data_IF_885468827119
#
_entry.id   IF_885468827119
#
_cell.length_a   1.000
_cell.length_b   1.000
_cell.length_c   1.000
_cell.angle_alpha   90.00
_cell.angle_beta   90.00
_cell.angle_gamma   90.00
#
_symmetry.space_group_name_H-M   'P 1'
#
loop_
_entity.id
_entity.type
_entity.pdbx_description
1 polymer ?
#
# COMPACT_ATOMS: atom_id res chain seq x y z
N UNK A 1 -4.25 6.47 -13.53
CA UNK A 1 -5.26 6.71 -14.95
C UNK A 1 -5.61 8.05 -14.08
N UNK A 2 -6.82 9.12 -14.82
CA UNK A 2 -6.56 10.10 -14.41
C UNK A 2 -7.83 10.34 -14.37
N UNK A 3 -9.11 11.21 -13.72
CA UNK A 3 -10.98 11.32 -13.49
C UNK A 3 -10.59 13.01 -14.34
N UNK A 4 -11.75 12.89 -15.11
CA UNK A 4 -12.53 14.23 -15.64
C UNK A 4 -13.58 14.65 -14.72
N UNK A 5 -13.16 15.94 -14.17
CA UNK A 5 -14.37 16.60 -13.16
C UNK A 5 -15.49 17.73 -14.45
N UNK A 6 -16.65 16.68 -14.31
CA UNK A 6 -17.63 18.35 -14.56
C UNK A 6 -17.04 19.09 -15.30
N UNK A 7 -17.60 20.20 -16.21
CA UNK A 7 -17.41 21.76 -16.68
C UNK A 7 -18.82 22.35 -16.31
N UNK A 8 -20.00 21.66 -16.24
CA UNK A 8 -21.20 21.97 -16.53
C UNK A 8 -21.33 23.38 -15.16
N UNK A 9 -21.99 24.38 -15.42
CA UNK A 9 -21.76 25.85 -14.59
C UNK A 9 -22.51 25.14 -13.11
N UNK A 10 -23.62 24.21 -12.90
CA UNK A 10 -24.20 23.70 -11.73
C UNK A 10 -23.28 23.23 -10.73
N UNK A 11 -21.64 22.47 -11.55
CA UNK A 11 -20.98 21.71 -10.67
C UNK A 11 -19.43 22.90 -10.60
N UNK A 12 -19.79 24.30 -10.46
CA UNK A 12 -18.30 24.70 -10.48
C UNK A 12 -18.06 24.99 -8.99
N UNK A 13 -18.87 25.05 -8.06
CA UNK A 13 -18.49 25.65 -6.55
C UNK A 13 -17.87 23.89 -5.98
N UNK A 14 -18.82 22.71 -6.26
CA UNK A 14 -18.05 21.55 -5.95
C UNK A 14 -16.83 20.82 -6.68
N UNK A 15 -15.98 21.38 -7.72
CA UNK A 15 -15.09 20.93 -8.47
C UNK A 15 -14.03 22.26 -7.55
N UNK A 16 -14.78 23.50 -6.99
CA UNK A 16 -13.67 24.22 -6.90
C UNK A 16 -13.38 24.02 -5.44
N UNK A 17 -13.95 23.56 -4.69
CA UNK A 17 -13.82 23.12 -3.64
C UNK A 17 -12.78 21.60 -3.11
N UNK A 18 -12.93 20.99 -4.25
CA UNK A 18 -12.05 19.93 -4.30
C UNK A 18 -10.83 20.37 -4.88
N UNK A 19 -10.54 21.17 -5.18
CA UNK A 19 -9.07 21.87 -6.03
C UNK A 19 -8.82 23.03 -4.83
N UNK A 20 -9.65 23.61 -3.92
CA UNK A 20 -9.30 24.05 -2.69
C UNK A 20 -8.74 23.19 -1.61
N UNK A 21 -9.22 21.70 -1.66
CA UNK A 21 -8.63 20.89 -0.45
C UNK A 21 -9.83 20.74 0.58
N UNK A 22 -10.87 21.69 0.45
CA UNK A 22 -12.16 20.63 1.64
C UNK A 22 -12.11 19.65 1.31
N UNK A 23 -12.38 18.77 -0.34
CA UNK A 23 -13.03 17.62 -0.48
C UNK A 23 -12.38 17.10 -0.44
N UNK A 24 -11.27 16.70 -0.10
CA UNK A 24 -9.70 15.99 -0.06
C UNK A 24 -10.25 14.44 -0.24
N UNK A 25 -11.11 13.86 0.98
CA UNK A 25 -11.27 12.38 0.91
C UNK A 25 -11.37 11.82 -0.54
N UNK A 26 -11.31 10.56 -0.93
CA UNK A 26 -12.13 9.85 -2.24
C UNK A 26 -12.18 8.25 -1.50
N UNK A 27 -12.22 7.76 -2.07
CA UNK A 27 -13.29 6.43 -1.33
C UNK A 27 -13.32 5.46 -3.00
N UNK A 28 -12.47 4.70 -2.69
CA UNK A 28 -12.46 3.75 -4.27
C UNK A 28 -12.93 2.21 -4.44
N UNK A 29 -13.61 1.90 -4.93
CA UNK A 29 -14.06 0.39 -5.39
C UNK A 29 -13.15 0.18 -6.23
N UNK A 30 -12.22 -1.24 -6.21
CA UNK A 30 -11.18 -1.01 -7.05
C UNK A 30 -11.13 -3.18 -6.65
N UNK A 31 -10.45 -3.57 -8.21
CA UNK A 31 -10.29 -5.14 -8.17
C UNK A 31 -9.00 -5.18 -8.05
N UNK A 32 -8.43 -6.17 -7.05
CA UNK A 32 -6.92 -6.53 -7.38
C UNK A 32 -6.28 -7.36 -8.29
N UNK A 33 -5.49 -7.35 -9.18
CA UNK A 33 -5.03 -8.04 -10.24
C UNK A 33 -3.26 -8.74 -9.33
N UNK A 34 -2.65 -8.06 -8.71
CA UNK A 34 -1.06 -8.49 -8.19
C UNK A 34 -0.88 -7.49 -7.23
N UNK A 35 -0.82 -8.78 -6.28
CA UNK A 35 0.26 -8.74 -4.44
C UNK A 35 1.65 -9.38 -4.61
N UNK A 36 2.29 -8.44 -3.80
CA UNK A 36 3.75 -8.71 -3.59
C UNK A 36 3.55 -8.68 -2.30
N UNK A 37 4.31 -9.85 -1.26
CA UNK A 37 4.86 -10.14 -0.29
C UNK A 37 6.00 -9.89 -0.32
N UNK A 38 6.71 -9.22 0.51
CA UNK A 38 8.16 -9.01 1.14
C UNK A 38 8.56 -9.55 2.16
N UNK A 39 8.80 -10.45 2.44
CA UNK A 39 9.47 -11.21 3.64
C UNK A 39 10.19 -10.52 4.57
N UNK A 40 9.85 -9.69 5.69
CA UNK A 40 11.20 -9.20 6.72
C UNK A 40 12.29 -10.35 7.20
N UNK A 41 12.98 -9.79 7.90
CA UNK A 41 13.99 -10.88 8.78
C UNK A 41 13.34 -11.43 9.68
N UNK A 42 13.88 -12.11 10.24
CA UNK A 42 12.99 -13.73 11.01
C UNK A 42 12.37 -12.76 12.45
N UNK A 43 11.47 -13.03 12.14
CA UNK A 43 10.70 -12.58 13.27
C UNK A 43 10.00 -10.87 13.10
N UNK A 44 10.31 -10.95 11.63
CA UNK A 44 9.59 -9.26 11.20
C UNK A 44 8.25 -10.12 10.41
N UNK A 45 6.79 -8.87 10.50
CA UNK A 45 5.81 -8.98 9.86
C UNK A 45 6.19 -8.66 8.58
N UNK A 46 5.42 -9.52 7.37
CA UNK A 46 6.17 -9.41 6.24
C UNK A 46 5.12 -7.92 5.19
N UNK A 47 5.27 -7.13 4.15
CA UNK A 47 5.28 -6.48 3.71
C UNK A 47 4.14 -7.22 2.76
N UNK A 48 2.96 -6.57 2.66
CA UNK A 48 1.81 -6.60 1.70
C UNK A 48 1.61 -5.41 1.20
N UNK A 49 1.68 -5.70 -0.15
CA UNK A 49 1.74 -4.76 -1.30
C UNK A 49 0.79 -4.91 -2.69
N UNK A 50 -0.48 -4.47 -2.65
CA UNK A 50 -0.73 -4.54 -3.77
C UNK A 50 -0.04 -3.63 -5.09
N UNK A 51 0.24 -4.25 -5.91
CA UNK A 51 1.22 -3.67 -7.05
C UNK A 51 0.18 -3.39 -8.09
N UNK A 52 -0.66 -3.71 -8.79
CA UNK A 52 -1.75 -3.75 -9.56
C UNK A 52 -2.70 -3.92 -9.47
N UNK A 53 -3.91 -3.04 -9.41
CA UNK A 53 -5.08 -2.70 -9.18
C UNK A 53 -5.74 -2.06 -10.34
N UNK A 54 -7.35 -2.23 -10.28
CA UNK A 54 -8.03 -1.38 -11.44
C UNK A 54 -8.82 -1.14 -10.72
N UNK A 55 -9.32 0.75 -10.87
CA UNK A 55 -10.75 1.36 -10.01
C UNK A 55 -11.87 0.87 -10.85
N UNK A 56 -12.42 0.83 -10.36
CA UNK A 56 -14.05 0.53 -10.25
C UNK A 56 -15.07 1.44 -10.36
N UNK A 57 -14.76 2.27 -9.40
CA UNK A 57 -15.50 3.33 -8.67
C UNK A 57 -15.02 4.41 -7.91
N UNK A 58 -14.88 5.65 -8.04
CA UNK A 58 -14.23 6.41 -7.27
C UNK A 58 -15.63 7.85 -7.21
N UNK A 59 -15.23 8.04 -5.78
CA UNK A 59 -16.20 8.86 -4.75
C UNK A 59 -15.62 10.27 -4.16
N UNK A 60 -15.55 11.31 -4.37
CA UNK A 60 -15.30 12.24 -3.32
C UNK A 60 -16.03 12.43 -2.70
N UNK A 61 -15.75 12.20 -0.83
CA UNK A 61 -16.27 12.16 0.43
C UNK A 61 -16.14 13.19 1.23
N UNK A 62 -17.11 13.77 2.22
CA UNK A 62 -16.81 14.63 2.80
C UNK A 62 -16.16 14.32 3.97
N UNK A 63 -16.45 13.08 4.85
CA UNK A 63 -16.01 12.19 5.45
C UNK A 63 -15.53 10.61 5.20
N UNK A 64 -14.11 10.52 5.10
CA UNK A 64 -13.93 9.39 5.05
C UNK A 64 -14.27 8.48 5.65
N UNK A 65 -14.57 7.10 4.97
CA UNK A 65 -14.88 5.85 6.01
C UNK A 65 -14.39 5.53 7.49
N UNK A 66 -13.41 6.09 7.51
CA UNK A 66 -12.51 5.92 8.46
C UNK A 66 -11.11 6.93 8.21
N UNK A 67 -11.10 7.79 9.62
CA UNK A 67 -9.82 8.29 9.68
C UNK A 67 -8.44 7.80 9.70
N UNK A 68 -8.49 6.53 9.91
CA UNK A 68 -7.18 5.71 10.09
C UNK A 68 -7.29 4.31 9.61
N UNK A 69 -7.84 3.69 8.96
CA UNK A 69 -8.28 2.41 8.18
C UNK A 69 -7.57 2.27 6.69
N UNK A 70 -7.09 0.95 6.58
CA UNK A 70 -6.86 0.43 5.15
C UNK A 70 -7.93 -0.73 4.94
N UNK A 71 -8.95 -0.18 3.57
CA UNK A 71 -9.72 -1.45 2.64
C UNK A 71 -10.12 -2.72 3.36
N UNK A 72 -11.76 -2.41 2.94
CA UNK A 72 -12.45 -3.63 3.29
C UNK A 72 -12.71 -4.30 2.68
N UNK A 73 -12.49 -5.87 3.23
CA UNK A 73 -13.11 -7.00 2.51
C UNK A 73 -14.39 -7.09 2.55
N UNK A 74 -15.16 -7.13 1.73
CA UNK A 74 -16.68 -8.10 1.69
C UNK A 74 -16.19 -10.02 1.72
N UNK A 75 -17.64 -10.38 2.39
CA UNK A 75 -17.33 -11.37 2.21
C UNK A 75 -18.34 -12.50 1.38
N UNK A 76 -19.12 -11.24 0.88
CA UNK A 76 -20.39 -11.89 -0.42
C UNK A 76 -19.70 -11.57 -1.99
N UNK A 77 -17.97 -10.84 -2.11
CA UNK A 77 -17.56 -10.57 -3.39
C UNK A 77 -17.57 -11.54 -4.12
N UNK A 78 -17.82 -11.29 -5.45
CA UNK A 78 -16.88 -12.18 -6.18
C UNK A 78 -15.70 -12.51 -6.01
N UNK A 79 -14.99 -13.45 -6.45
CA UNK A 79 -13.35 -13.67 -6.07
C UNK A 79 -12.67 -13.40 -7.59
N UNK A 80 -11.90 -12.72 -7.56
CA UNK A 80 -11.31 -12.78 -9.11
C UNK A 80 -9.62 -13.49 -8.93
N UNK A 81 -9.23 -14.21 -9.96
CA UNK A 81 -8.19 -14.35 -9.82
C UNK A 81 -7.14 -13.26 -9.79
N UNK A 82 -6.11 -13.68 -8.74
CA UNK A 82 -4.95 -13.19 -8.64
C UNK A 82 -3.06 -13.27 -8.39
N UNK A 83 -2.46 -12.48 -8.44
CA UNK A 83 -1.34 -13.30 -8.83
C UNK A 83 -0.96 -12.62 -7.50
N UNK A 84 -0.12 -13.99 -6.68
CA UNK A 84 0.80 -13.30 -5.43
C UNK A 84 2.51 -13.67 -5.99
N UNK A 85 2.98 -12.67 -5.75
CA UNK A 85 4.23 -12.56 -5.91
C UNK A 85 5.22 -12.70 -4.51
N UNK A 86 5.94 -13.68 -3.81
CA UNK A 86 6.47 -13.81 -3.12
C UNK A 86 8.15 -13.18 -3.26
N UNK A 87 9.04 -12.14 -2.35
CA UNK A 87 10.06 -11.85 -2.81
C UNK A 87 10.94 -11.69 -1.44
N UNK A 88 12.20 -11.85 -0.88
CA UNK A 88 12.97 -11.92 0.05
C UNK A 88 13.28 -10.58 -0.15
N UNK A 89 13.29 -10.01 1.18
CA UNK A 89 13.61 -8.54 1.51
C UNK A 89 15.16 -8.47 0.75
N UNK A 90 16.04 -7.26 -0.14
CA UNK A 90 16.84 -7.34 -0.46
C UNK A 90 18.04 -6.94 0.53
N UNK A 91 17.38 -6.70 1.67
CA UNK A 91 17.95 -5.82 2.91
C UNK A 91 18.32 -7.04 4.34
N UNK A 92 17.81 -8.00 4.14
CA UNK A 92 17.78 -8.91 4.79
C UNK A 92 19.14 -10.06 4.94
N UNK A 93 19.67 -10.03 3.36
CA UNK A 93 21.03 -10.32 2.82
C UNK A 93 22.03 -9.83 3.77
N UNK A 94 21.59 -8.49 2.94
CA UNK A 94 23.14 -6.97 3.15
C UNK A 94 22.86 -7.48 5.06
N UNK A 95 22.28 -7.18 5.30
CA UNK A 95 21.74 -6.89 7.43
C UNK A 95 22.20 -8.00 8.19
N UNK A 96 21.92 -9.55 7.30
CA UNK A 96 22.58 -10.91 7.86
C UNK A 96 23.93 -10.53 7.28
N UNK A 97 24.99 -10.32 6.07
CA UNK A 97 25.89 -10.04 6.07
C UNK A 97 26.77 -9.38 7.40
N UNK A 98 26.38 -7.89 6.94
CA UNK A 98 26.97 -7.07 8.11
C UNK A 98 26.61 -7.59 9.64
N UNK A 99 25.83 -8.05 10.22
CA UNK A 99 25.93 -8.91 11.58
C UNK A 99 26.99 -9.80 11.61
N UNK A 100 26.92 -11.02 10.57
CA UNK A 100 28.23 -11.24 10.71
C UNK A 100 29.44 -11.19 10.52
N UNK A 101 29.64 -10.15 10.07
CA UNK A 101 30.87 -9.81 10.00
C UNK A 101 31.24 -8.76 11.68
N UNK A 102 29.99 -8.23 12.16
CA UNK A 102 30.40 -8.05 13.47
C UNK A 102 30.53 -8.88 14.32
N UNK A 103 29.98 -10.40 14.80
CA UNK A 103 30.15 -10.66 15.87
C UNK A 103 31.69 -11.40 15.67
N UNK A 104 32.05 -11.68 14.28
CA UNK A 104 33.51 -12.25 13.86
C UNK A 104 34.42 -11.48 14.15
N UNK A 105 34.04 -9.88 14.46
CA UNK A 105 35.22 -8.76 14.48
C UNK A 105 35.48 -8.87 16.37
N UNK A 106 33.97 -9.05 17.00
CA UNK A 106 33.45 -9.05 18.42
C UNK A 106 34.33 -10.48 18.80
N UNK A 107 34.07 -11.23 18.31
CA UNK A 107 34.60 -13.23 18.47
C UNK A 107 36.54 -12.78 18.86
N UNK A 108 36.71 -12.58 17.37
CA UNK A 108 38.00 -12.15 17.51
C UNK A 108 39.10 -11.09 18.53
N UNK A 109 38.41 -10.27 18.76
CA UNK A 109 38.62 -9.36 20.21
C UNK A 109 38.53 -9.93 21.48
N UNK A 110 37.44 -11.29 21.67
CA UNK A 110 37.69 -11.99 22.96
C UNK A 110 38.84 -12.96 22.95
N UNK A 111 39.62 -13.61 21.76
CA UNK A 111 40.35 -14.46 21.94
C UNK A 111 41.88 -14.30 22.04
N UNK A 112 42.14 -12.61 22.59
CA UNK A 112 43.21 -12.19 22.38
C UNK A 112 43.74 -11.63 23.75
#
# INVERSE_FOLDING_TARGET
ATVRLSRAPSHADIVQNIRDGIIQNVSVGYRIHAVEKVEGPEGDVPLWRVVDWEPLEISAVPIGADPGCRARSDDQAIRYPVVLTTRDCPDAIAAAARMRMRQAEIDGFRTR
#
